data_IF_500993678851
#
_entry.id   IF_500993678851
#
_cell.length_a   1.000
_cell.length_b   1.000
_cell.length_c   1.000
_cell.angle_alpha   90.00
_cell.angle_beta   90.00
_cell.angle_gamma   90.00
#
_symmetry.space_group_name_H-M   'P 1'
#
loop_
_entity.id
_entity.type
_entity.pdbx_description
1 polymer ?
#
# COMPACT_ATOMS: atom_id res chain seq x y z
N UNK A 1 -12.38 -10.31 -5.04
CA UNK A 1 -11.99 -11.24 -5.73
C UNK A 1 -11.12 -12.23 -5.45
N UNK A 2 -11.88 -13.46 -5.15
CA UNK A 2 -11.36 -14.84 -4.58
C UNK A 2 -10.43 -15.30 -5.67
N UNK A 3 -9.59 -15.23 -6.35
CA UNK A 3 -8.69 -15.53 -7.16
C UNK A 3 -7.28 -14.91 -7.08
N UNK A 4 -7.63 -13.74 -6.11
CA UNK A 4 -6.14 -13.05 -5.95
C UNK A 4 -6.06 -13.41 -4.43
N UNK A 5 -7.42 -14.03 -3.46
CA UNK A 5 -7.07 -14.29 -2.63
C UNK A 5 -6.06 -15.53 -1.61
N UNK A 6 -5.41 -15.36 -1.05
CA UNK A 6 -4.52 -16.56 -0.10
C UNK A 6 -4.80 -16.76 1.07
N UNK A 7 -4.04 -17.35 1.67
CA UNK A 7 -4.32 -17.73 2.91
C UNK A 7 -2.23 -17.07 3.27
N UNK A 8 -2.56 -15.63 3.81
CA UNK A 8 -1.58 -15.34 3.49
C UNK A 8 -1.27 -15.05 5.04
N UNK A 9 0.98 -14.00 4.85
CA UNK A 9 1.10 -13.78 6.45
C UNK A 9 0.05 -12.52 6.93
N UNK A 10 0.34 -12.60 7.92
CA UNK A 10 -0.08 -11.12 8.76
C UNK A 10 0.20 -10.32 8.95
N UNK A 11 1.71 -10.09 8.43
CA UNK A 11 2.64 -9.11 8.80
C UNK A 11 2.48 -8.33 7.30
N UNK A 12 1.79 -9.36 6.65
CA UNK A 12 2.09 -8.54 4.75
C UNK A 12 0.70 -8.15 4.56
N UNK A 13 -0.45 -8.34 5.11
CA UNK A 13 -1.67 -7.83 5.30
C UNK A 13 -1.26 -6.49 6.05
N UNK A 14 -1.18 -6.84 7.43
CA UNK A 14 -1.04 -5.47 7.96
C UNK A 14 0.54 -3.81 7.23
N UNK A 15 1.07 -4.70 6.41
CA UNK A 15 2.07 -3.88 5.80
C UNK A 15 1.20 -2.99 4.29
N UNK A 16 0.09 -4.16 3.74
CA UNK A 16 -0.69 -3.57 3.36
C UNK A 16 -1.62 -2.00 3.44
N UNK A 17 -2.07 -2.10 4.84
CA UNK A 17 -2.84 -1.11 5.45
C UNK A 17 -1.75 -0.48 5.48
N UNK A 18 -0.70 0.10 5.76
CA UNK A 18 0.08 1.07 6.11
C UNK A 18 0.22 1.44 4.91
N UNK A 19 1.01 1.03 3.03
CA UNK A 19 1.27 1.19 2.15
C UNK A 19 -0.25 2.29 1.78
N UNK A 20 -1.50 1.34 2.21
CA UNK A 20 -2.59 2.14 1.09
C UNK A 20 -2.31 3.88 2.03
N UNK A 21 -2.41 3.64 3.42
CA UNK A 21 -2.45 4.91 4.13
C UNK A 21 -1.18 5.80 3.52
N UNK A 22 0.18 5.40 2.88
CA UNK A 22 0.53 6.10 2.22
C UNK A 22 0.28 6.57 1.13
N UNK A 23 -0.68 6.39 0.37
CA UNK A 23 -1.17 7.02 -0.65
C UNK A 23 -1.79 8.53 -0.63
N UNK A 24 -2.14 9.49 -1.10
CA UNK A 24 -2.79 10.71 -2.01
C UNK A 24 -4.02 10.58 -0.46
N UNK A 25 -4.67 11.42 -0.28
CA UNK A 25 -5.73 11.45 0.75
C UNK A 25 -7.17 11.82 -0.68
N UNK A 26 -7.04 12.30 -1.58
CA UNK A 26 -7.78 12.86 -2.58
C UNK A 26 -7.42 11.91 -3.88
N UNK A 27 -8.24 12.46 -4.29
CA UNK A 27 -8.48 11.51 -6.33
C UNK A 27 -8.35 10.15 -6.04
N UNK A 28 -7.96 8.87 -6.77
CA UNK A 28 -8.03 7.58 -6.61
C UNK A 28 -6.79 7.22 -5.77
N UNK A 29 -6.06 7.89 -5.28
CA UNK A 29 -5.23 7.49 -3.56
C UNK A 29 -5.71 7.20 -2.60
N UNK A 30 -6.82 7.33 -1.72
CA UNK A 30 -7.77 6.77 -0.97
C UNK A 30 -6.93 6.30 -0.08
N UNK A 31 -5.76 7.63 0.25
CA UNK A 31 -5.08 7.01 1.05
C UNK A 31 -4.63 8.32 2.46
N UNK A 32 -4.20 8.46 3.19
CA UNK A 32 -3.70 9.84 4.01
C UNK A 32 -2.44 10.53 4.14
N UNK A 33 -2.19 10.26 3.18
CA UNK A 33 -0.58 11.45 3.09
C UNK A 33 -1.28 12.87 3.00
N UNK A 34 -0.24 13.46 3.51
CA UNK A 34 -0.49 14.91 3.43
C UNK A 34 -2.33 15.66 4.78
N UNK A 35 -2.51 14.51 5.25
CA UNK A 35 -3.58 14.25 6.32
C UNK A 35 -3.06 14.78 7.50
N UNK A 36 -3.31 15.55 8.46
CA UNK A 36 -3.01 15.54 10.15
C UNK A 36 -3.62 14.76 10.83
N UNK A 37 -3.09 13.41 11.03
CA UNK A 37 -3.83 11.90 11.57
C UNK A 37 -3.89 12.30 12.98
N UNK A 38 -3.02 13.04 13.90
CA UNK A 38 -3.18 13.82 15.36
C UNK A 38 -4.27 14.42 15.43
N UNK A 39 -4.09 15.51 14.78
CA UNK A 39 -5.26 16.14 14.91
C UNK A 39 -6.66 16.00 14.77
N UNK A 40 -6.96 14.91 14.01
CA UNK A 40 -7.94 13.61 13.58
C UNK A 40 -8.49 13.07 14.72
N UNK A 41 -7.57 12.62 15.27
CA UNK A 41 -8.02 11.57 16.64
C UNK A 41 -7.69 10.07 16.21
N UNK A 42 -6.65 9.65 14.82
CA UNK A 42 -6.46 8.95 14.15
C UNK A 42 -4.76 8.23 14.32
N UNK A 43 -4.42 7.46 14.46
CA UNK A 43 -3.32 6.77 14.60
C UNK A 43 -2.31 7.02 13.57
N UNK A 44 -1.22 7.15 13.75
CA UNK A 44 0.12 6.98 13.01
C UNK A 44 0.61 5.64 12.52
N UNK A 45 1.21 5.18 11.37
CA UNK A 45 1.54 3.79 11.37
C UNK A 45 2.11 3.46 12.37
N UNK A 46 3.14 4.30 13.35
CA UNK A 46 4.18 3.65 14.14
C UNK A 46 3.07 3.08 15.12
N UNK A 47 2.12 4.05 15.83
CA UNK A 47 0.95 3.39 16.45
C UNK A 47 0.23 2.52 16.18
N UNK A 48 -0.09 2.40 14.97
CA UNK A 48 -1.29 1.19 14.28
C UNK A 48 -0.10 0.07 14.67
N UNK A 49 1.05 -0.34 14.39
CA UNK A 49 2.02 -1.46 14.30
C UNK A 49 2.40 -1.95 15.74
N UNK A 50 2.02 -0.41 16.89
CA UNK A 50 2.84 -0.78 18.24
C UNK A 50 1.79 -1.28 18.62
N UNK A 51 0.49 -1.18 18.46
CA UNK A 51 -0.83 -1.75 19.33
C UNK A 51 -1.09 -3.22 18.44
N UNK A 52 -1.08 -3.36 17.54
CA UNK A 52 -1.31 -4.64 16.55
C UNK A 52 0.01 -6.07 17.48
N UNK A 53 0.61 -4.95 17.74
CA UNK A 53 1.76 -5.93 18.43
C UNK A 53 1.41 -6.43 19.80
N UNK A 54 1.13 -5.65 20.62
CA UNK A 54 1.00 -5.27 21.73
C UNK A 54 -0.50 -6.65 21.77
N UNK A 55 -1.35 -6.39 21.19
CA UNK A 55 -2.80 -7.15 21.35
C UNK A 55 -2.76 -8.93 20.73
N UNK A 56 -1.60 -8.75 20.19
CA UNK A 56 -1.45 -9.90 19.59
C UNK A 56 -0.03 -10.74 20.86
N UNK A 57 0.67 -10.17 21.56
CA UNK A 57 1.57 -10.56 22.34
C UNK A 57 3.03 -10.70 22.11
N UNK A 58 3.16 -9.60 21.14
CA UNK A 58 4.80 -10.28 19.95
C UNK A 58 5.22 -8.75 20.61
N UNK A 59 6.70 -8.65 20.78
CA UNK A 59 7.27 -7.55 20.74
C UNK A 59 7.90 -6.65 19.97
N UNK A 60 7.05 -7.10 18.24
CA UNK A 60 7.35 -6.64 17.37
C UNK A 60 7.58 -7.48 16.16
N UNK A 61 7.66 -6.52 15.40
CA UNK A 61 7.50 -7.51 13.99
C UNK A 61 9.27 -7.25 13.08
N UNK A 62 9.93 -8.21 13.28
CA UNK A 62 10.93 -8.20 12.55
C UNK A 62 10.92 -7.97 11.25
N UNK A 63 11.61 -7.15 10.35
CA UNK A 63 12.23 -7.22 9.32
C UNK A 63 10.52 -6.23 8.61
N UNK A 64 9.78 -5.55 9.59
CA UNK A 64 8.32 -5.34 8.54
C UNK A 64 8.79 -4.27 7.64
N UNK A 65 10.10 -3.73 7.48
CA UNK A 65 10.10 -2.82 5.91
C UNK A 65 10.44 -3.49 4.77
N UNK A 66 10.89 -4.82 4.96
CA UNK A 66 10.35 -6.12 4.02
C UNK A 66 9.21 -5.95 3.69
N UNK A 67 8.17 -6.14 4.46
CA UNK A 67 7.05 -6.66 4.03
C UNK A 67 6.33 -5.30 3.31
N UNK A 68 6.55 -4.01 3.98
CA UNK A 68 6.66 -2.89 3.65
C UNK A 68 6.46 -2.71 1.90
N UNK A 69 8.01 -2.84 1.50
CA UNK A 69 8.72 -2.63 0.78
C UNK A 69 7.96 -3.79 -0.44
N UNK A 70 7.33 -4.72 -0.36
CA UNK A 70 7.09 -5.52 -0.63
C UNK A 70 5.79 -5.57 -1.23
N UNK A 71 5.10 -4.62 -0.40
CA UNK A 71 4.02 -4.07 -0.51
C UNK A 71 3.38 -3.24 -1.58
N UNK A 72 4.32 -2.58 -1.45
CA UNK A 72 4.59 -1.18 -2.66
C UNK A 72 4.45 -1.82 -3.82
N UNK A 73 6.17 -2.45 -3.93
CA UNK A 73 6.50 -3.20 -5.22
C UNK A 73 5.41 -4.03 -5.60
N UNK A 74 4.10 -4.75 -5.11
CA UNK A 74 3.12 -5.69 -5.18
C UNK A 74 2.63 -4.67 -6.12
N UNK A 75 1.83 -3.60 -5.31
CA UNK A 75 0.33 -2.77 -5.71
C UNK A 75 1.72 -2.42 -7.40
N UNK A 76 2.54 -1.85 -6.87
CA UNK A 76 3.31 -1.73 -8.48
C UNK A 76 3.27 -2.02 -9.59
N UNK A 77 3.53 -3.25 -9.43
CA UNK A 77 3.34 -4.68 -10.30
C UNK A 77 1.69 -4.43 -10.56
N UNK A 78 0.98 -4.52 -9.91
CA UNK A 78 -0.47 -4.92 -10.15
C UNK A 78 -0.99 -3.49 -11.16
N UNK A 79 -0.59 -2.21 -11.01
CA UNK A 79 -1.20 -0.74 -11.74
C UNK A 79 -0.19 -1.02 -12.87
N UNK A 80 0.89 -1.48 -12.87
CA UNK A 80 1.64 -1.72 -14.20
C UNK A 80 0.62 -2.36 -15.29
N UNK A 81 0.27 -3.37 -14.41
CA UNK A 81 -0.65 -4.85 -15.17
C UNK A 81 -1.84 -3.63 -16.14
N UNK A 82 -2.75 -2.82 -14.95
CA UNK A 82 -3.63 -2.06 -14.87
C UNK A 82 -3.29 -1.06 -16.66
N UNK A 83 -2.66 -0.61 -16.26
CA UNK A 83 -2.21 0.54 -17.40
C UNK A 83 -1.56 -0.21 -18.57
N UNK A 84 -1.33 -1.48 -18.68
CA UNK A 84 -0.84 -2.21 -19.73
C UNK A 84 -2.06 -2.80 -20.80
N UNK A 85 -3.62 -3.49 -19.98
CA UNK A 85 -4.36 -3.69 -19.93
C UNK A 85 -5.13 -2.27 -20.98
N UNK A 86 -5.07 -1.15 -20.37
CA UNK A 86 -4.93 0.22 -20.85
C UNK A 86 -4.64 0.73 -21.93
N UNK A 87 -4.01 0.50 -22.19
CA UNK A 87 -2.98 0.80 -23.69
C UNK A 87 -3.49 -0.45 -24.93
N UNK A 88 -3.86 -1.71 -24.41
CA UNK A 88 -4.18 -2.93 -25.32
C UNK A 88 -5.37 -2.97 -25.62
N UNK A 89 -6.29 -1.71 -25.09
CA UNK A 89 -7.71 -1.16 -25.32
C UNK A 89 -8.48 -2.32 -24.54
N UNK A 90 -8.26 -3.20 -23.45
CA UNK A 90 -8.58 -3.99 -22.92
C UNK A 90 -9.24 -3.79 -21.39
N UNK A 91 -8.81 -2.15 -21.12
CA UNK A 91 -9.46 -1.78 -19.84
C UNK A 91 -11.37 -1.85 -19.49
N UNK A 92 -12.40 -1.86 -18.85
CA UNK A 92 -13.36 -1.50 -18.69
C UNK A 92 -13.67 0.27 -18.41
N UNK A 93 -12.61 0.85 -17.98
CA UNK A 93 -12.34 2.38 -17.43
C UNK A 93 -10.88 3.02 -17.79
N UNK A 94 -10.58 3.29 -19.44
CA UNK A 94 -9.49 2.89 -19.66
C UNK A 94 -8.59 4.46 -19.02
N UNK A 95 -9.86 5.72 -19.14
CA UNK A 95 -9.34 6.88 -18.19
C UNK A 95 -8.45 6.67 -16.69
N UNK A 96 -9.49 6.10 -16.12
CA UNK A 96 -9.48 5.21 -15.01
C UNK A 96 -7.86 4.87 -14.48
N UNK A 97 -7.58 3.86 -15.53
CA UNK A 97 -6.77 2.57 -15.35
C UNK A 97 -5.49 3.63 -15.95
N UNK A 98 -5.29 5.09 -16.37
CA UNK A 98 -4.47 5.59 -17.32
C UNK A 98 -3.70 6.43 -15.92
N UNK A 99 -4.99 6.91 -15.42
CA UNK A 99 -5.17 8.04 -13.85
C UNK A 99 -4.33 6.58 -12.69
N UNK A 100 -4.73 5.76 -12.62
CA UNK A 100 -3.91 4.32 -11.67
C UNK A 100 -2.61 4.17 -11.61
N UNK A 101 -2.80 4.07 -13.07
CA UNK A 101 -1.03 3.58 -13.80
C UNK A 101 0.44 4.77 -13.64
N UNK A 102 -0.60 6.42 -13.67
CA UNK A 102 0.61 7.12 -13.37
C UNK A 102 1.13 6.86 -11.69
N UNK A 103 0.29 6.23 -11.14
CA UNK A 103 0.92 6.16 -9.49
C UNK A 103 2.14 5.16 -9.45
N UNK A 104 2.31 4.00 -10.91
CA UNK A 104 3.16 3.08 -10.65
C UNK A 104 4.94 3.88 -10.13
N UNK A 105 5.59 4.82 -10.80
CA UNK A 105 6.84 5.10 -10.42
C UNK A 105 6.68 5.70 -8.76
N UNK A 106 5.62 6.45 -8.33
CA UNK A 106 6.08 6.61 -6.82
C UNK A 106 5.45 5.05 -6.02
N UNK A 107 5.00 4.74 -6.25
CA UNK A 107 4.61 3.10 -5.73
C UNK A 107 6.29 1.98 -5.27
N UNK A 108 6.78 2.43 -6.71
CA UNK A 108 8.15 1.85 -6.88
C UNK A 108 9.36 3.14 -6.02
N UNK A 109 8.97 4.27 -6.18
CA UNK A 109 9.99 5.05 -5.37
C UNK A 109 9.36 4.71 -3.42
N UNK A 110 8.28 4.19 -3.16
CA UNK A 110 8.04 4.20 -1.68
C UNK A 110 8.59 2.97 -1.33
N UNK A 111 8.62 2.20 -1.90
CA UNK A 111 8.89 0.48 -1.88
C UNK A 111 10.51 0.39 -1.90
N UNK A 112 11.12 1.46 -2.34
CA UNK A 112 12.85 1.22 -2.25
C UNK A 112 12.90 2.58 -1.00
N UNK A 113 12.59 3.27 -0.71
CA UNK A 113 12.71 3.85 0.63
C UNK A 113 11.96 2.78 1.73
N UNK A 114 11.28 2.64 1.57
CA UNK A 114 11.14 1.61 2.70
C UNK A 114 11.96 0.36 3.04
N UNK A 115 12.91 -0.04 1.83
CA UNK A 115 13.67 -1.30 1.79
C UNK A 115 15.19 -0.25 2.17
N UNK A 116 15.48 0.84 2.65
CA UNK A 116 16.82 1.42 2.50
C UNK A 116 16.99 2.00 4.35
N UNK A 117 16.39 1.26 5.07
CA UNK A 117 16.30 1.27 6.27
C UNK A 117 17.88 0.50 7.14
#
# INVERSE_FOLDING_TARGET
>A
DWELSTIGHPYADLAGVIMQWAMPANGDGRGLAGVDRAALGLWSDKQFVETYCTRRGIPGIEDFNFYLAFSFFRMAAILQGVKKRALDGNAADPERAARLGAYVPEFARAGLKAAQV
#
